data_IF_432964093752
#
_entry.id   IF_432964093752
#
_cell.length_a   1.000
_cell.length_b   1.000
_cell.length_c   1.000
_cell.angle_alpha   90.00
_cell.angle_beta   90.00
_cell.angle_gamma   90.00
#
_symmetry.space_group_name_H-M   'P 1'
#
loop_
_entity.id
_entity.type
_entity.pdbx_description
1 polymer ?
#
# COMPACT_ATOMS: atom_id res chain seq x y z
N UNK A 1 15.74 17.75 -2.34
CA UNK A 1 14.48 17.55 -3.57
C UNK A 1 13.97 15.68 -3.81
N UNK A 2 15.17 14.63 -3.69
CA UNK A 2 14.67 13.38 -3.48
C UNK A 2 14.33 12.53 -2.41
N UNK A 3 14.93 13.25 -1.39
CA UNK A 3 14.38 12.52 -0.09
C UNK A 3 12.83 13.11 0.83
N UNK A 4 12.30 14.15 0.03
CA UNK A 4 11.60 15.10 -0.31
C UNK A 4 10.27 13.89 -0.95
N UNK A 5 10.65 13.50 -2.47
CA UNK A 5 9.62 13.00 -2.80
C UNK A 5 9.51 11.39 -2.49
N UNK A 6 10.51 10.33 -2.25
CA UNK A 6 10.59 9.21 -1.82
C UNK A 6 9.70 9.20 0.12
N UNK A 7 9.96 10.57 0.73
CA UNK A 7 9.17 10.71 2.38
C UNK A 7 7.79 11.18 1.83
N UNK A 8 7.91 11.60 0.56
CA UNK A 8 6.48 12.37 0.24
C UNK A 8 5.19 11.18 -0.43
N UNK A 9 6.06 9.86 -1.12
CA UNK A 9 5.42 9.00 -1.53
C UNK A 9 5.34 8.07 -0.76
N UNK A 10 5.86 7.60 0.36
CA UNK A 10 5.49 6.93 1.35
C UNK A 10 4.68 7.45 1.99
N UNK A 11 4.46 8.57 2.83
CA UNK A 11 3.11 9.06 3.41
C UNK A 11 1.91 9.25 2.16
N UNK A 12 2.15 9.41 0.74
CA UNK A 12 0.87 9.26 0.04
C UNK A 12 0.06 8.00 0.16
N UNK A 13 1.19 6.97 -0.17
CA UNK A 13 0.94 4.97 0.27
C UNK A 13 0.32 4.86 1.13
N UNK A 14 0.83 5.33 2.77
CA UNK A 14 0.21 5.15 4.34
C UNK A 14 -1.12 6.05 3.98
N UNK A 15 -1.23 7.27 3.27
CA UNK A 15 -3.01 7.52 3.36
C UNK A 15 -3.40 6.81 2.75
N UNK A 16 -3.35 6.68 1.63
CA UNK A 16 -4.38 5.44 0.43
C UNK A 16 -4.63 4.59 0.94
N UNK A 17 -3.45 3.59 2.21
CA UNK A 17 -4.02 2.18 2.32
C UNK A 17 -4.92 2.56 3.71
N UNK A 18 -4.46 3.55 4.47
CA UNK A 18 -5.96 4.14 5.21
C UNK A 18 -7.26 4.52 5.15
N UNK A 19 -7.11 5.17 3.47
CA UNK A 19 -8.25 5.00 2.62
C UNK A 19 -9.24 4.22 2.59
N UNK A 20 -8.28 2.81 2.16
CA UNK A 20 -8.60 1.92 1.67
C UNK A 20 -9.44 0.98 2.71
N UNK A 21 -8.36 0.94 4.32
CA UNK A 21 -9.09 0.31 5.06
C UNK A 21 -10.38 0.67 5.31
N UNK A 22 -10.58 1.91 5.22
CA UNK A 22 -11.65 2.58 6.20
C UNK A 22 -13.07 2.50 4.63
N UNK A 23 -12.50 2.58 3.47
CA UNK A 23 -13.36 1.97 2.48
C UNK A 23 -14.06 0.68 2.29
N UNK A 24 -12.90 -0.39 2.77
CA UNK A 24 -13.30 -1.91 2.97
C UNK A 24 -14.52 -2.02 4.77
N UNK A 25 -13.81 -1.10 5.77
CA UNK A 25 -15.08 -0.86 6.86
C UNK A 25 -16.47 -0.09 6.58
N UNK A 26 -16.34 0.87 5.63
CA UNK A 26 -17.58 1.79 5.21
C UNK A 26 -18.49 0.54 4.36
N UNK A 27 -18.06 0.08 3.31
CA UNK A 27 -18.48 -1.04 2.42
C UNK A 27 -19.06 -2.29 3.23
N UNK A 28 -18.23 -2.78 4.12
CA UNK A 28 -19.02 -3.82 4.68
C UNK A 28 -20.25 -3.54 5.80
N UNK A 29 -20.17 -2.61 6.48
CA UNK A 29 -21.15 -1.64 6.78
C UNK A 29 -22.26 -0.96 6.11
N UNK A 30 -22.21 -1.01 4.68
CA UNK A 30 -23.12 -0.82 3.80
C UNK A 30 -24.09 -1.77 3.13
N UNK A 31 -23.13 -3.14 3.14
CA UNK A 31 -23.17 -4.45 2.84
C UNK A 31 -24.55 -5.02 4.07
N UNK A 32 -23.77 -4.54 5.35
CA UNK A 32 -24.65 -5.36 5.99
C UNK A 32 -26.24 -4.75 6.37
N UNK A 33 -26.45 -3.53 5.52
CA UNK A 33 -27.46 -2.46 5.81
C UNK A 33 -28.58 -2.73 4.77
N UNK A 34 -27.97 -3.18 3.48
CA UNK A 34 -28.43 -3.97 2.31
C UNK A 34 -30.05 -4.60 2.81
N UNK A 35 -31.26 -4.55 2.24
CA UNK A 35 -31.54 -5.63 2.10
C UNK A 35 -31.73 -7.39 1.48
N UNK A 36 -30.41 -7.34 0.44
CA UNK A 36 -29.64 -7.98 -0.22
C UNK A 36 -28.76 -8.57 0.67
N UNK A 37 -28.07 -7.55 1.19
CA UNK A 37 -26.80 -7.90 2.21
C UNK A 37 -27.01 -7.82 3.42
N UNK A 38 -26.88 -9.21 3.96
CA UNK A 38 -27.29 -9.85 5.51
C UNK A 38 -25.46 -9.82 6.13
N UNK A 39 -25.25 -10.38 6.90
CA UNK A 39 -24.11 -10.50 7.79
C UNK A 39 -22.94 -11.09 6.73
N UNK A 40 -23.25 -12.35 6.30
CA UNK A 40 -22.53 -12.62 5.41
C UNK A 40 -21.99 -11.76 4.15
N UNK A 41 -22.49 -11.17 3.67
CA UNK A 41 -22.18 -10.38 2.44
C UNK A 41 -20.70 -9.62 3.37
N UNK A 42 -21.46 -8.39 4.23
CA UNK A 42 -20.74 -7.87 5.20
C UNK A 42 -19.43 -8.73 5.33
N UNK A 43 -19.20 -9.88 5.75
CA UNK A 43 -18.23 -10.73 6.70
C UNK A 43 -17.24 -11.13 4.85
N UNK A 44 -17.92 -11.04 3.93
CA UNK A 44 -17.01 -11.38 2.94
C UNK A 44 -16.62 -10.50 2.35
N UNK A 45 -17.00 -9.03 2.29
CA UNK A 45 -16.61 -7.59 2.19
C UNK A 45 -15.24 -7.42 3.01
N UNK A 46 -15.45 -7.63 4.32
CA UNK A 46 -14.12 -7.64 5.11
C UNK A 46 -13.05 -8.56 4.85
N UNK A 47 -13.48 -9.95 4.38
CA UNK A 47 -12.58 -10.86 4.31
C UNK A 47 -11.51 -10.09 2.69
N UNK A 48 -12.40 -10.20 1.92
CA UNK A 48 -11.99 -10.27 0.33
C UNK A 48 -11.19 -8.31 0.11
N UNK A 49 -11.88 -7.75 0.95
CA UNK A 49 -11.26 -5.97 0.97
C UNK A 49 -10.47 -5.95 1.70
N UNK A 50 -10.45 -6.69 2.92
CA UNK A 50 -9.08 -7.18 3.58
C UNK A 50 -7.66 -7.47 3.35
N UNK A 51 -8.09 -8.66 2.47
CA UNK A 51 -6.86 -9.21 1.54
C UNK A 51 -6.46 -8.56 0.44
N UNK A 52 -7.55 -7.71 -0.12
CA UNK A 52 -7.23 -6.72 -1.45
C UNK A 52 -6.30 -5.64 -1.17
N UNK A 53 -6.56 -4.60 0.22
CA UNK A 53 -5.55 -3.81 0.88
C UNK A 53 -4.05 -4.28 1.19
N UNK A 54 -3.96 -5.41 1.82
CA UNK A 54 -3.05 -6.43 1.92
C UNK A 54 -2.17 -6.47 0.88
N UNK A 55 -2.82 -6.59 -0.08
CA UNK A 55 -2.10 -6.94 -1.32
C UNK A 55 -1.58 -5.83 -1.84
N UNK A 56 -2.56 -5.00 -2.02
CA UNK A 56 -2.25 -3.36 -2.97
C UNK A 56 -1.28 -2.39 -2.08
N UNK A 57 -1.67 -2.81 -0.93
CA UNK A 57 -0.50 -1.59 0.15
C UNK A 57 0.68 -2.51 0.52
N UNK A 58 0.74 -3.57 0.44
CA UNK A 58 2.13 -4.53 0.10
C UNK A 58 2.85 -4.49 -1.35
N UNK A 59 2.23 -4.37 -2.20
CA UNK A 59 2.72 -3.87 -3.62
C UNK A 59 3.27 -2.91 -4.02
N UNK A 60 2.65 -1.69 -3.05
CA UNK A 60 3.10 -0.32 -3.29
C UNK A 60 4.30 -0.17 -2.51
N UNK A 61 4.13 -0.32 -1.16
CA UNK A 61 5.39 -0.32 -0.44
C UNK A 61 6.18 -1.81 -0.92
N UNK A 62 6.42 -2.67 -1.18
CA UNK A 62 7.48 -3.34 -2.62
C UNK A 62 7.90 -2.79 -2.86
N UNK A 63 7.41 -2.07 -4.29
CA UNK A 63 7.57 -1.14 -5.27
C UNK A 63 8.41 -0.08 -4.69
N UNK A 64 8.09 0.78 -3.95
CA UNK A 64 9.68 1.80 -2.97
C UNK A 64 10.43 1.17 -2.42
N UNK A 65 9.95 -0.35 -2.25
CA UNK A 65 11.70 -0.50 -1.18
C UNK A 65 12.06 -1.38 -2.40
N UNK A 66 11.80 -1.86 -3.51
CA UNK A 66 13.15 -2.28 -4.91
C UNK A 66 13.34 -1.20 -5.29
N UNK A 67 12.59 0.26 -5.66
CA UNK A 67 13.24 1.29 -6.15
C UNK A 67 14.44 1.90 -5.33
N UNK A 68 14.70 2.22 -3.83
CA UNK A 68 15.30 2.31 -2.89
C UNK A 68 16.66 1.73 -2.94
N UNK A 69 16.34 0.36 -3.04
CA UNK A 69 17.68 -0.76 -2.71
C UNK A 69 18.13 -0.31 -4.15
N UNK A 70 17.48 -1.18 -5.35
CA UNK A 70 18.31 -0.18 -6.74
C UNK A 70 19.30 0.81 -6.64
N UNK A 71 18.66 1.56 -6.81
CA UNK A 71 19.09 3.07 -5.93
C UNK A 71 20.26 3.02 -5.44
N UNK A 72 20.72 2.51 -4.63
CA UNK A 72 21.64 2.55 -3.05
C UNK A 72 22.90 1.48 -3.73
N UNK A 73 22.38 0.59 -4.19
CA UNK A 73 23.44 -0.03 -5.17
C UNK A 73 23.99 0.63 -6.01
N UNK A 74 23.32 1.48 -6.79
CA UNK A 74 23.80 1.87 -7.97
C UNK A 74 24.94 3.44 -7.11
N UNK A 75 24.53 3.79 -6.35
CA UNK A 75 25.00 4.52 -5.65
C UNK A 75 26.86 4.16 -5.03
N UNK A 76 26.47 2.91 -4.35
CA UNK A 76 27.34 1.79 -4.36
C UNK A 76 28.35 1.45 -4.95
N UNK A 77 27.95 1.17 -6.33
CA UNK A 77 28.73 0.99 -7.63
C UNK A 77 29.29 1.79 -8.07
N UNK A 78 29.30 3.62 -8.11
CA UNK A 78 29.97 4.29 -8.30
C UNK A 78 30.59 4.61 -7.52
N UNK A 79 30.47 5.02 -5.95
CA UNK A 79 31.63 4.88 -5.33
C UNK A 79 32.56 3.88 -5.04
N UNK A 80 32.65 2.08 -5.97
CA UNK A 80 33.35 1.90 -5.52
C UNK A 80 34.76 1.85 -7.05
N UNK A 81 33.52 2.45 -8.19
CA UNK A 81 34.43 2.77 -9.46
C UNK A 81 35.09 4.60 -9.36
N UNK A 82 34.62 4.99 -8.63
CA UNK A 82 35.50 6.19 -7.86
C UNK A 82 36.38 6.22 -7.36
N UNK A 83 36.74 4.76 -6.31
CA UNK A 83 37.78 5.01 -5.72
C UNK A 83 38.49 3.53 -5.81
N UNK A 84 38.58 3.00 -6.80
CA UNK A 84 39.73 2.28 -7.65
C UNK A 84 40.72 2.74 -8.47
#
# INVERSE_FOLDING_TARGET
MRDFFISSLEKLITVVVALMCIAVVVGAGGAMMNEQGGVLAAVGVLIFGGLYVILMGGMMYLFLGIYDNTKRTAEATERMAQGG
#
